data_IF_873510701527
#
_entry.id   IF_873510701527
#
_cell.length_a   1.000
_cell.length_b   1.000
_cell.length_c   1.000
_cell.angle_alpha   90.00
_cell.angle_beta   90.00
_cell.angle_gamma   90.00
#
_symmetry.space_group_name_H-M   'P 1'
#
loop_
_entity.id
_entity.type
_entity.pdbx_description
1 polymer ?
#
# COMPACT_ATOMS: atom_id res chain seq x y z
N UNK A 1 25.33 34.83 -61.99
CA UNK A 1 25.23 35.30 -60.87
C UNK A 1 24.55 34.22 -59.78
N UNK A 2 25.33 33.64 -59.02
CA UNK A 2 24.43 32.50 -57.96
C UNK A 2 24.83 33.20 -56.29
N UNK A 3 23.48 33.34 -55.87
CA UNK A 3 22.60 34.00 -54.58
C UNK A 3 23.03 32.69 -53.82
N UNK A 4 24.08 32.81 -52.76
CA UNK A 4 24.10 32.30 -51.69
C UNK A 4 23.46 32.58 -50.72
N UNK A 5 22.39 31.63 -50.16
CA UNK A 5 21.51 32.26 -48.76
C UNK A 5 22.66 31.41 -47.48
N UNK A 6 22.53 32.29 -47.21
CA UNK A 6 23.23 32.07 -45.64
C UNK A 6 22.16 31.52 -44.31
N UNK A 7 22.24 30.24 -44.21
CA UNK A 7 20.84 29.97 -43.21
C UNK A 7 21.65 29.97 -42.03
N UNK A 8 20.90 31.38 -40.79
CA UNK A 8 21.76 31.17 -39.77
C UNK A 8 20.83 30.25 -38.74
N UNK A 9 21.32 29.16 -38.02
CA UNK A 9 21.31 28.50 -37.17
C UNK A 9 20.85 29.09 -35.76
N UNK A 10 19.69 29.93 -35.08
CA UNK A 10 19.73 29.79 -33.68
C UNK A 10 19.77 28.69 -32.74
N UNK A 11 21.02 28.14 -32.11
CA UNK A 11 20.74 27.40 -30.80
C UNK A 11 20.16 28.16 -29.66
N UNK A 12 19.53 27.39 -29.27
CA UNK A 12 18.37 27.89 -28.30
C UNK A 12 19.02 26.96 -27.15
N UNK A 13 20.24 27.42 -25.96
CA UNK A 13 20.15 26.42 -25.39
C UNK A 13 19.42 26.39 -24.02
N UNK A 14 18.34 25.38 -23.84
CA UNK A 14 17.58 25.57 -22.82
C UNK A 14 18.54 24.72 -21.70
N UNK A 15 19.07 26.09 -21.03
CA UNK A 15 19.41 25.26 -19.39
C UNK A 15 18.47 24.52 -18.51
N UNK A 16 18.49 23.83 -18.44
CA UNK A 16 17.72 22.99 -17.13
C UNK A 16 18.78 23.25 -15.63
N UNK A 17 17.71 24.04 -14.82
CA UNK A 17 18.05 24.26 -14.06
C UNK A 17 17.20 23.12 -12.94
N UNK A 18 18.40 22.79 -12.44
CA UNK A 18 18.13 21.36 -11.60
C UNK A 18 17.79 22.17 -10.65
N UNK A 19 16.47 21.88 -10.00
CA UNK A 19 15.59 22.06 -8.82
C UNK A 19 16.06 21.46 -7.46
N UNK A 20 16.91 22.31 -6.55
CA UNK A 20 17.66 21.63 -5.48
C UNK A 20 16.16 21.75 -4.31
N UNK A 21 16.18 20.41 -3.55
CA UNK A 21 15.46 19.65 -2.77
C UNK A 21 16.19 19.65 -1.36
N UNK A 22 15.48 20.05 -0.46
CA UNK A 22 15.91 20.59 1.11
C UNK A 22 15.16 19.87 1.84
N UNK A 23 15.70 19.44 2.68
CA UNK A 23 14.85 18.64 3.89
C UNK A 23 14.18 19.16 4.47
N UNK A 24 13.05 19.78 5.15
CA UNK A 24 13.22 20.39 6.61
C UNK A 24 12.49 19.92 7.73
N UNK A 25 12.90 19.80 8.72
CA UNK A 25 12.70 19.24 10.30
C UNK A 25 11.30 19.31 10.20
N UNK A 26 10.30 19.16 10.47
CA UNK A 26 9.24 19.22 10.62
C UNK A 26 8.44 18.73 12.39
N UNK A 27 9.04 17.82 13.22
CA UNK A 27 8.75 17.40 14.34
C UNK A 27 9.97 15.90 14.18
N UNK A 28 9.91 16.14 15.67
CA UNK A 28 10.99 15.36 16.40
C UNK A 28 10.11 14.76 17.62
N UNK A 29 10.86 13.60 18.20
CA UNK A 29 10.60 12.88 19.21
C UNK A 29 9.05 11.86 19.24
N UNK A 30 9.09 11.28 17.90
CA UNK A 30 7.98 10.34 17.52
C UNK A 30 8.80 9.06 17.26
N UNK A 31 8.16 8.10 18.28
CA UNK A 31 8.44 6.87 18.32
C UNK A 31 8.10 5.82 16.98
N UNK A 32 9.37 5.36 16.51
CA UNK A 32 8.78 4.57 15.34
C UNK A 32 7.87 5.23 14.11
N UNK A 33 7.89 6.51 13.39
CA UNK A 33 6.84 6.70 13.25
C UNK A 33 7.22 5.50 11.69
N UNK A 34 5.81 5.58 11.31
CA UNK A 34 5.74 4.46 9.63
C UNK A 34 5.06 4.84 8.86
N UNK A 35 4.15 5.66 8.84
CA UNK A 35 2.87 6.41 8.28
C UNK A 35 2.46 7.47 8.35
N UNK A 36 2.03 8.56 7.34
CA UNK A 36 1.41 9.87 7.66
C UNK A 36 -0.01 9.65 6.87
N UNK A 37 -1.10 10.21 7.60
CA UNK A 37 -2.15 10.32 6.73
C UNK A 37 -3.20 11.99 7.02
N UNK A 38 -3.67 12.03 6.16
CA UNK A 38 -4.38 13.07 6.10
C UNK A 38 -6.14 13.06 6.24
N UNK A 39 -6.99 14.05 6.68
CA UNK A 39 -8.45 13.41 6.63
C UNK A 39 -8.98 14.99 5.53
N UNK A 40 -8.22 16.00 5.09
CA UNK A 40 -8.35 17.03 4.15
C UNK A 40 -8.72 18.40 5.24
N UNK A 41 -8.29 18.66 5.98
CA UNK A 41 -8.69 19.80 7.24
C UNK A 41 -7.33 20.37 7.24
N UNK A 42 -6.24 20.10 7.23
CA UNK A 42 -4.74 20.35 7.50
C UNK A 42 -4.24 19.97 8.45
N UNK A 43 -4.71 19.15 9.34
CA UNK A 43 -4.57 17.62 10.42
C UNK A 43 -3.43 16.86 9.82
N UNK A 44 -2.08 16.81 9.92
CA UNK A 44 -1.56 15.37 9.84
C UNK A 44 -1.42 14.58 10.85
N UNK A 45 -2.06 13.13 10.93
CA UNK A 45 -1.90 12.25 11.44
C UNK A 45 -0.66 11.27 11.20
N UNK A 46 -0.38 10.97 12.33
CA UNK A 46 1.23 10.29 11.91
C UNK A 46 1.20 9.24 12.98
N UNK A 47 1.08 7.64 12.10
CA UNK A 47 1.08 6.56 12.63
C UNK A 47 2.58 6.42 13.21
N UNK A 48 2.82 5.60 14.71
CA UNK A 48 3.62 5.00 15.27
C UNK A 48 3.70 3.66 15.35
N UNK A 49 4.36 2.71 15.28
CA UNK A 49 4.24 1.27 14.73
C UNK A 49 3.87 0.52 16.01
N UNK A 50 4.22 1.16 16.95
CA UNK A 50 3.55 0.30 18.37
C UNK A 50 2.30 0.03 18.76
N UNK A 51 1.41 1.38 17.52
CA UNK A 51 -0.40 1.30 17.90
C UNK A 51 -0.91 2.33 18.29
N UNK A 52 -0.14 3.49 18.30
CA UNK A 52 -0.36 4.97 18.68
C UNK A 52 -0.54 5.43 17.42
N UNK A 53 -1.77 6.56 16.95
CA UNK A 53 -2.12 7.71 15.92
C UNK A 53 -1.84 9.38 16.79
N UNK A 54 -0.53 9.83 15.97
CA UNK A 54 -0.53 11.11 16.74
C UNK A 54 -1.23 12.12 16.18
N UNK A 55 -1.36 13.34 16.63
CA UNK A 55 -2.42 14.34 15.38
C UNK A 55 -0.93 15.33 15.51
N UNK A 56 -0.70 16.16 14.21
CA UNK A 56 0.15 17.32 14.54
C UNK A 56 -1.02 18.23 13.94
N UNK A 57 -1.14 19.21 14.47
CA UNK A 57 -1.99 20.65 14.03
C UNK A 57 -1.37 21.57 13.33
N UNK A 58 -2.66 22.47 12.35
CA UNK A 58 -1.69 23.00 11.04
C UNK A 58 -1.12 24.02 11.41
N UNK A 59 -0.81 24.34 12.93
CA UNK A 59 -0.34 25.26 13.91
C UNK A 59 1.05 24.89 14.20
N UNK A 60 1.18 23.66 13.83
CA UNK A 60 2.65 23.01 13.96
C UNK A 60 3.07 22.19 15.48
N UNK A 61 1.61 22.35 16.43
CA UNK A 61 1.45 21.62 17.29
C UNK A 61 1.14 19.95 17.56
N UNK A 62 1.75 19.68 18.04
CA UNK A 62 1.73 17.93 18.64
C UNK A 62 0.84 17.91 19.42
N UNK A 63 -0.52 17.44 19.36
CA UNK A 63 -1.43 17.15 20.40
C UNK A 63 -1.00 16.07 21.78
N UNK A 64 -0.79 16.39 22.89
CA UNK A 64 -0.69 15.97 24.04
C UNK A 64 -1.43 13.89 24.08
N UNK A 65 -2.60 14.57 23.63
CA UNK A 65 -3.14 13.23 23.64
C UNK A 65 -3.51 12.78 22.08
N UNK A 66 -3.07 10.89 22.03
CA UNK A 66 -3.48 10.53 20.43
C UNK A 66 -4.27 10.50 20.27
N UNK A 67 -5.00 10.75 18.98
CA UNK A 67 -6.36 10.62 17.95
C UNK A 67 -6.76 8.93 18.00
N UNK A 68 -5.91 7.97 17.87
CA UNK A 68 -6.12 6.55 18.47
C UNK A 68 -5.10 5.33 19.01
N UNK A 69 -5.12 5.04 20.53
CA UNK A 69 -4.57 4.47 21.20
C UNK A 69 -4.55 3.02 20.80
N UNK A 70 -4.41 1.91 20.20
CA UNK A 70 -4.49 0.48 19.84
C UNK A 70 -3.13 -0.11 20.02
N UNK A 71 -2.24 0.21 21.01
CA UNK A 71 -1.19 -0.43 21.78
C UNK A 71 -1.35 -1.74 22.11
N UNK A 72 -2.64 -2.15 22.93
CA UNK A 72 -2.92 -3.38 23.67
C UNK A 72 -3.37 -4.72 22.74
N UNK A 73 -4.34 -4.32 21.40
CA UNK A 73 -4.60 -5.34 20.94
C UNK A 73 -3.36 -5.40 19.45
N UNK A 74 -2.53 -4.69 19.34
CA UNK A 74 -1.43 -4.22 18.46
C UNK A 74 -0.32 -5.06 18.43
N UNK A 75 0.05 -6.46 17.68
CA UNK A 75 1.29 -7.12 18.04
C UNK A 75 2.95 -6.17 17.01
N UNK A 76 3.31 -5.64 17.65
CA UNK A 76 4.93 -4.92 16.82
C UNK A 76 6.33 -5.74 17.42
N UNK A 77 6.19 -7.10 17.79
CA UNK A 77 7.15 -7.43 18.25
C UNK A 77 8.28 -7.67 17.65
N UNK A 78 7.72 -8.20 15.86
CA UNK A 78 8.86 -8.21 14.84
C UNK A 78 8.66 -6.87 14.02
N UNK A 79 9.92 -6.61 13.38
CA UNK A 79 10.53 -5.97 12.58
C UNK A 79 9.74 -4.59 11.78
N UNK A 80 8.90 -5.80 10.51
CA UNK A 80 8.04 -5.01 9.80
C UNK A 80 6.11 -5.73 10.37
N UNK A 81 6.35 -5.88 11.92
CA UNK A 81 4.96 -6.05 12.43
C UNK A 81 4.46 -4.57 13.55
N UNK A 82 3.27 -4.07 13.13
CA UNK A 82 2.86 -3.24 14.22
C UNK A 82 1.59 -2.48 13.67
N UNK A 83 1.06 -1.42 14.26
CA UNK A 83 0.13 -0.24 13.37
C UNK A 83 0.67 0.58 11.88
N UNK A 84 0.32 -0.43 10.82
CA UNK A 84 1.61 0.22 9.33
C UNK A 84 0.82 1.37 8.31
N UNK A 85 -0.58 1.43 8.38
CA UNK A 85 -1.08 1.92 7.49
C UNK A 85 -2.60 2.99 8.16
N UNK A 86 -2.61 4.16 7.61
CA UNK A 86 -4.10 4.56 8.16
C UNK A 86 -4.88 5.45 6.93
N UNK A 87 -5.88 5.47 6.71
CA UNK A 87 -7.04 5.67 5.63
C UNK A 87 -8.20 6.63 5.88
N UNK A 88 -8.34 7.66 6.02
CA UNK A 88 -9.39 8.13 5.80
C UNK A 88 -10.25 7.79 5.05
N UNK A 89 -11.62 7.77 5.76
CA UNK A 89 -12.65 7.53 4.43
C UNK A 89 -13.26 9.01 3.63
N UNK A 90 -13.09 8.72 2.54
CA UNK A 90 -13.66 9.80 1.44
C UNK A 90 -14.56 10.73 1.91
N UNK A 91 -15.79 10.59 2.94
CA UNK A 91 -16.51 11.25 3.53
C UNK A 91 -16.38 11.09 4.85
N UNK A 92 -14.99 11.56 5.19
CA UNK A 92 -14.70 11.28 6.67
C UNK A 92 -15.59 12.42 7.48
N UNK A 93 -15.49 13.56 6.76
CA UNK A 93 -16.29 14.74 7.34
C UNK A 93 -17.19 14.70 7.96
N UNK A 94 -18.46 13.30 7.32
CA UNK A 94 -19.72 12.94 7.33
C UNK A 94 -20.00 11.82 8.02
N UNK A 95 -19.21 10.87 7.98
CA UNK A 95 -19.32 9.59 8.96
C UNK A 95 -18.51 9.04 9.56
N UNK A 96 -17.70 9.89 9.96
CA UNK A 96 -16.98 9.76 10.86
C UNK A 96 -15.63 8.34 10.63
N UNK A 97 -15.67 7.88 9.76
CA UNK A 97 -14.84 6.80 9.35
C UNK A 97 -13.61 6.77 8.74
N UNK A 98 -12.43 6.10 9.59
CA UNK A 98 -11.26 5.46 8.91
C UNK A 98 -10.90 4.56 9.29
N UNK A 99 -9.81 3.72 8.52
CA UNK A 99 -9.15 2.56 8.62
C UNK A 99 -8.05 2.76 8.86
N UNK A 100 -7.71 1.11 9.88
CA UNK A 100 -6.07 1.28 9.85
C UNK A 100 -5.84 -0.41 9.57
N UNK A 101 -4.75 -0.55 9.07
CA UNK A 101 -3.54 -1.73 8.72
C UNK A 101 -2.91 -1.90 9.93
N UNK A 102 -3.04 -3.13 10.24
CA UNK A 102 -1.99 -3.76 11.66
C UNK A 102 -1.59 -5.09 11.79
N UNK A 103 -0.91 -5.51 12.58
CA UNK A 103 -0.58 -7.12 12.80
C UNK A 103 -1.59 -6.96 14.24
N UNK A 104 -1.80 -8.11 14.67
CA UNK A 104 -2.27 -8.52 15.91
C UNK A 104 -1.93 -9.68 16.50
N UNK A 105 -2.46 -9.72 17.39
CA UNK A 105 -2.13 -11.43 18.35
C UNK A 105 -0.63 -11.40 18.52
N UNK A 106 -0.24 -13.18 18.47
CA UNK A 106 1.53 -12.71 19.54
C UNK A 106 2.08 -13.89 18.07
N UNK A 107 3.48 -13.72 18.32
CA UNK A 107 4.83 -14.62 17.69
C UNK A 107 4.17 -14.36 15.88
N UNK A 108 3.62 -14.53 15.07
CA UNK A 108 3.83 -14.63 13.55
C UNK A 108 2.25 -13.62 13.50
N UNK A 109 1.37 -13.97 14.40
CA UNK A 109 0.34 -12.75 14.53
C UNK A 109 -0.46 -12.96 13.34
N UNK A 110 -1.37 -11.85 12.89
CA UNK A 110 -2.35 -11.51 11.44
C UNK A 110 -2.05 -10.24 11.23
N UNK A 111 -2.51 -10.30 9.90
CA UNK A 111 -2.78 -9.09 9.55
C UNK A 111 -4.17 -8.54 9.33
N UNK A 112 -3.92 -7.21 9.87
CA UNK A 112 -6.14 -6.88 10.19
C UNK A 112 -6.45 -5.57 9.24
N UNK A 113 -7.37 -5.53 8.58
CA UNK A 113 -7.91 -4.12 8.56
C UNK A 113 -9.23 -3.98 9.12
N UNK A 114 -9.13 -2.87 9.53
CA UNK A 114 -10.15 -3.00 10.35
C UNK A 114 -10.68 -1.36 10.41
N UNK A 115 -11.91 -1.04 10.54
CA UNK A 115 -12.21 0.10 10.51
C UNK A 115 -12.65 0.98 12.15
N UNK A 116 -12.39 2.11 12.10
CA UNK A 116 -13.37 2.94 13.50
C UNK A 116 -13.90 4.18 12.88
N UNK A 117 -14.27 4.61 14.43
CA UNK A 117 -15.02 6.07 14.05
C UNK A 117 -14.35 6.83 14.95
N UNK A 118 -14.26 8.20 14.60
CA UNK A 118 -13.90 9.23 15.30
C UNK A 118 -15.00 9.31 16.56
N UNK A 119 -14.76 10.05 18.06
CA UNK A 119 -15.40 10.25 18.79
C UNK A 119 -16.47 11.92 18.62
N UNK A 120 -17.18 12.03 19.61
CA UNK A 120 -17.81 13.70 19.56
C UNK A 120 -16.11 14.80 19.51
N UNK A 121 -15.22 14.61 19.88
CA UNK A 121 -13.96 15.41 19.75
C UNK A 121 -13.31 15.12 18.51
N UNK A 122 -13.13 15.41 17.73
CA UNK A 122 -12.35 15.56 16.18
C UNK A 122 -10.90 15.18 16.21
N UNK A 123 -10.22 15.44 17.51
CA UNK A 123 -9.34 14.77 17.92
C UNK A 123 -8.75 14.00 18.63
N UNK A 124 -9.89 12.99 18.78
CA UNK A 124 -9.88 11.80 19.71
C UNK A 124 -10.63 10.70 19.17
N UNK A 125 -10.42 9.75 18.36
CA UNK A 125 -11.46 8.73 17.89
C UNK A 125 -11.79 7.34 19.04
N UNK A 126 -12.47 6.47 18.74
CA UNK A 126 -13.72 5.51 19.49
C UNK A 126 -12.27 4.48 19.75
N UNK A 127 -11.76 4.03 20.27
CA UNK A 127 -10.79 2.93 19.94
C UNK A 127 -12.02 1.48 20.93
N UNK A 128 -12.74 1.68 20.84
CA UNK A 128 -14.16 1.07 20.98
C UNK A 128 -14.60 0.83 20.12
N UNK A 129 -14.83 1.52 19.13
CA UNK A 129 -15.55 1.24 17.87
C UNK A 129 -14.91 0.71 16.38
N UNK A 130 -14.05 -0.47 17.16
CA UNK A 130 -13.50 -1.48 15.78
C UNK A 130 -14.55 -2.21 15.19
N UNK A 131 -14.83 -2.53 14.17
CA UNK A 131 -14.84 -3.77 13.03
C UNK A 131 -13.93 -3.99 12.12
N UNK A 132 -13.83 -5.45 12.89
CA UNK A 132 -12.63 -5.88 12.01
C UNK A 132 -13.07 -6.01 10.58
N UNK A 133 -12.87 -5.63 9.36
CA UNK A 133 -13.08 -6.45 7.81
C UNK A 133 -12.56 -7.08 7.28
N UNK A 134 -11.45 -7.54 7.67
CA UNK A 134 -10.70 -8.48 6.38
C UNK A 134 -9.21 -8.73 7.50
N UNK A 135 -9.00 -9.97 8.14
CA UNK A 135 -7.90 -10.15 8.77
C UNK A 135 -7.49 -11.78 7.89
N UNK A 136 -6.04 -11.59 7.57
CA UNK A 136 -5.10 -12.72 7.32
C UNK A 136 -4.19 -13.15 8.64
N UNK A 137 -4.42 -14.17 8.48
CA UNK A 137 -2.72 -15.32 9.77
C UNK A 137 -1.59 -15.10 9.04
N UNK A 138 -0.93 -15.04 9.19
CA UNK A 138 0.53 -15.14 9.01
C UNK A 138 1.88 -15.92 9.29
N UNK A 139 1.98 -16.83 8.54
CA UNK A 139 3.61 -17.96 8.62
C UNK A 139 4.77 -17.39 8.81
N UNK A 140 4.92 -15.97 8.72
CA UNK A 140 6.50 -15.58 9.38
C UNK A 140 6.35 -14.39 9.50
N UNK A 141 7.21 -13.62 10.35
CA UNK A 141 6.82 -12.18 11.52
C UNK A 141 7.49 -11.32 10.32
N UNK A 142 7.86 -11.28 8.95
CA UNK A 142 8.26 -10.33 7.97
C UNK A 142 7.13 -10.56 6.50
N UNK A 143 7.61 -9.56 5.67
CA UNK A 143 6.50 -9.28 4.60
C UNK A 143 5.27 -8.96 4.79
N UNK A 144 4.94 -8.32 5.80
CA UNK A 144 3.42 -7.96 6.26
C UNK A 144 2.87 -6.80 5.36
N UNK A 145 3.78 -6.37 4.10
CA UNK A 145 2.74 -5.06 3.67
C UNK A 145 2.98 -3.98 4.20
N UNK A 146 1.90 -3.03 4.17
CA UNK A 146 1.46 -2.20 5.18
C UNK A 146 0.86 -0.96 4.88
N UNK A 147 0.25 -0.82 3.79
CA UNK A 147 -0.13 0.47 2.94
C UNK A 147 -1.81 -0.39 2.90
N UNK A 148 -2.84 1.13 3.17
CA UNK A 148 -3.86 1.11 2.69
C UNK A 148 -4.49 2.49 2.35
N UNK A 149 -5.08 2.70 1.34
CA UNK A 149 -5.44 3.71 0.56
C UNK A 149 -6.93 3.48 -0.20
N UNK A 150 -7.75 4.58 -0.37
CA UNK A 150 -9.05 5.08 -1.15
C UNK A 150 -8.40 5.48 -2.47
N UNK A 151 -8.66 4.54 -3.08
CA UNK A 151 -8.82 4.76 -4.94
C UNK A 151 -9.90 5.48 -5.32
N UNK A 152 -9.82 6.28 -6.89
CA UNK A 152 -10.09 6.86 -7.05
C UNK A 152 -11.42 7.24 -7.49
N UNK A 153 -11.58 5.19 -6.96
CA UNK A 153 -13.26 5.05 -7.93
C UNK A 153 -13.61 4.71 -6.10
N UNK A 154 -13.35 5.33 -5.33
CA UNK A 154 -13.89 5.23 -3.27
C UNK A 154 -14.38 3.78 -3.18
N UNK A 155 -13.38 2.90 -3.74
CA UNK A 155 -12.99 1.71 -2.37
C UNK A 155 -11.53 1.81 -2.20
N UNK A 156 -11.88 1.03 -0.96
CA UNK A 156 -11.15 0.70 -0.07
C UNK A 156 -9.73 -0.60 -0.59
N UNK A 157 -8.53 0.03 -0.77
CA UNK A 157 -7.32 -1.15 -1.60
C UNK A 157 -6.47 -1.16 -0.35
N UNK A 158 -6.15 -2.06 0.10
CA UNK A 158 -4.52 -2.46 0.92
C UNK A 158 -4.03 -4.26 0.54
N UNK A 159 -2.90 -4.32 0.98
CA UNK A 159 -1.80 -4.88 0.10
C UNK A 159 -0.97 -5.73 1.29
N UNK A 160 -1.34 -7.04 1.51
CA UNK A 160 -0.26 -7.92 2.39
C UNK A 160 0.82 -8.14 1.34
N UNK A 161 1.99 -8.65 1.86
CA UNK A 161 2.93 -9.20 1.65
C UNK A 161 2.58 -10.88 1.26
N UNK A 162 3.71 -11.60 0.34
CA UNK A 162 3.87 -12.29 0.54
C UNK A 162 3.90 -13.45 1.48
N UNK A 163 3.72 -12.99 2.90
CA UNK A 163 3.84 -13.77 4.71
C UNK A 163 4.99 -14.24 4.39
N UNK A 164 5.98 -13.97 3.96
CA UNK A 164 7.72 -14.18 4.56
C UNK A 164 7.78 -15.32 4.00
N UNK A 165 9.70 -15.07 5.04
CA UNK A 165 10.74 -16.03 4.34
C UNK A 165 11.09 -15.68 2.80
N UNK A 166 12.78 -16.69 2.84
CA UNK A 166 13.09 -16.24 1.38
C UNK A 166 12.12 -16.99 0.40
N UNK A 167 12.05 -16.40 -0.69
CA UNK A 167 12.08 -17.38 -1.97
C UNK A 167 10.35 -17.79 -2.20
N UNK A 168 9.41 -16.92 -1.04
CA UNK A 168 8.18 -17.81 -0.92
C UNK A 168 8.30 -19.05 -0.94
N UNK A 169 8.56 -19.57 -0.09
CA UNK A 169 8.11 -20.99 0.41
C UNK A 169 6.77 -21.75 -0.04
N UNK A 170 5.91 -21.22 0.47
CA UNK A 170 4.49 -21.63 -0.15
C UNK A 170 3.85 -21.56 -1.14
N UNK A 171 4.74 -20.50 -2.24
CA UNK A 171 4.02 -20.00 -3.57
C UNK A 171 2.89 -19.59 -3.29
N UNK A 172 2.84 -18.47 -2.04
CA UNK A 172 1.72 -17.99 -1.98
C UNK A 172 0.87 -16.65 -2.96
N UNK A 173 1.84 -16.12 -3.28
CA UNK A 173 1.96 -15.15 -4.04
C UNK A 173 1.32 -15.10 -5.37
N UNK A 174 1.79 -16.53 -5.78
CA UNK A 174 1.05 -16.79 -7.48
C UNK A 174 -0.74 -17.75 -7.15
N UNK A 175 -0.74 -18.03 -5.48
CA UNK A 175 -1.51 -18.95 -5.49
C UNK A 175 -2.81 -18.36 -5.33
N UNK A 176 -4.00 -18.08 -6.27
CA UNK A 176 -5.18 -17.19 -6.46
C UNK A 176 -5.89 -17.40 -5.17
N UNK A 177 -5.92 -18.59 -4.54
CA UNK A 177 -7.02 -18.93 -3.36
C UNK A 177 -6.37 -18.35 -2.00
N UNK A 178 -5.18 -17.65 -2.11
CA UNK A 178 -4.66 -17.26 -0.35
C UNK A 178 -4.56 -15.84 -0.96
N UNK A 179 -4.57 -14.61 0.18
CA UNK A 179 -4.70 -13.51 -0.14
C UNK A 179 -3.13 -13.10 -0.12
N UNK A 180 -2.10 -13.62 0.44
CA UNK A 180 -0.79 -13.38 0.11
C UNK A 180 -0.63 -12.58 -0.94
N UNK A 181 0.90 -11.59 -0.68
CA UNK A 181 1.14 -11.78 -2.50
C UNK A 181 0.23 -10.83 -3.22
N UNK A 182 -0.64 -9.86 -2.43
CA UNK A 182 -1.64 -9.09 -3.51
C UNK A 182 -2.04 -8.00 -3.15
N UNK A 183 -2.49 -6.93 -4.38
CA UNK A 183 -3.63 -6.24 -3.74
C UNK A 183 -4.94 -6.47 -3.96
N UNK A 184 -5.37 -6.24 -2.75
CA UNK A 184 -7.11 -6.14 -2.34
C UNK A 184 -7.95 -5.17 -2.73
N UNK A 185 -9.28 -4.94 -3.11
CA UNK A 185 -10.09 -4.04 -3.20
C UNK A 185 -11.69 -4.78 -3.14
N UNK A 186 -11.61 -3.77 -1.96
CA UNK A 186 -13.10 -3.91 -1.37
C UNK A 186 -14.11 -2.22 -1.31
N UNK A 187 -15.34 -3.09 -1.56
CA UNK A 187 -15.96 -1.82 -1.11
C UNK A 187 -17.10 -1.52 0.34
N UNK A 188 -16.02 -0.73 1.24
CA UNK A 188 -16.76 -0.39 2.37
C UNK A 188 -18.21 0.40 2.56
N UNK A 189 -18.68 1.01 1.59
CA UNK A 189 -20.01 1.67 1.33
C UNK A 189 -21.19 0.79 1.57
N UNK A 190 -20.78 -0.35 1.63
CA UNK A 190 -22.32 -1.23 1.94
C UNK A 190 -22.46 -2.33 2.99
N UNK A 191 -22.71 -3.57 3.12
CA UNK A 191 -22.84 -4.53 3.82
C UNK A 191 -21.52 -4.86 4.50
N UNK A 192 -21.63 -4.94 6.29
CA UNK A 192 -20.25 -5.50 6.68
C UNK A 192 -19.99 -6.75 6.58
N UNK A 193 -18.89 -7.41 6.53
CA UNK A 193 -17.88 -6.59 6.65
C UNK A 193 -17.44 -5.63 5.56
N UNK A 194 -17.60 -6.11 4.12
CA UNK A 194 -17.22 -5.32 3.22
C UNK A 194 -18.56 -5.85 2.01
N UNK A 195 -18.30 -5.41 0.96
CA UNK A 195 -18.92 -6.03 -0.37
C UNK A 195 -17.62 -6.01 -1.35
N UNK A 196 -17.91 -6.95 -2.38
CA UNK A 196 -17.22 -7.24 -3.55
C UNK A 196 -17.55 -6.08 -4.54
N UNK A 197 -16.73 -5.44 -4.87
CA UNK A 197 -16.58 -4.30 -6.42
C UNK A 197 -17.40 -5.38 -7.44
N UNK A 198 -18.64 -5.00 -8.13
CA UNK A 198 -19.22 -5.53 -9.29
C UNK A 198 -17.71 -5.79 -10.77
N UNK A 199 -16.94 -4.83 -10.71
CA UNK A 199 -15.95 -4.57 -11.22
C UNK A 199 -14.20 -5.34 -11.14
N UNK A 200 -14.31 -5.85 -9.52
CA UNK A 200 -13.18 -6.67 -9.15
C UNK A 200 -12.43 -7.62 -10.21
N UNK A 201 -11.17 -8.15 -11.08
CA UNK A 201 -11.47 -8.41 -11.76
C UNK A 201 -11.60 -10.33 -11.93
N UNK A 202 -11.72 -10.59 -10.86
CA UNK A 202 -12.55 -11.95 -10.21
C UNK A 202 -13.65 -11.84 -9.23
N UNK A 203 -14.53 -11.03 -9.27
CA UNK A 203 -15.80 -11.11 -8.89
C UNK A 203 -16.99 -12.20 -8.97
N UNK A 204 -16.62 -12.20 -9.91
CA UNK A 204 -17.52 -13.45 -10.82
C UNK A 204 -16.96 -14.97 -10.38
N UNK A 205 -16.03 -14.68 -9.76
CA UNK A 205 -15.65 -16.00 -9.81
C UNK A 205 -16.29 -17.38 -8.53
N UNK A 206 -16.47 -18.22 -9.28
CA UNK A 206 -17.19 -19.35 -8.16
C UNK A 206 -15.93 -19.72 -7.37
N UNK A 207 -15.40 -19.03 -6.34
CA UNK A 207 -14.64 -19.47 -5.53
C UNK A 207 -14.89 -18.32 -4.38
N UNK A 208 -13.85 -18.49 -3.27
CA UNK A 208 -13.71 -18.28 -1.97
C UNK A 208 -13.78 -16.64 -2.27
N UNK A 209 -14.17 -15.84 -1.77
CA UNK A 209 -14.02 -14.43 -1.09
C UNK A 209 -12.62 -13.81 -1.07
N UNK A 210 -11.58 -14.30 -0.73
CA UNK A 210 -10.44 -14.43 -0.78
C UNK A 210 -9.90 -14.25 -2.48
N UNK A 211 -10.22 -15.18 -3.11
CA UNK A 211 -10.12 -14.58 -4.86
C UNK A 211 -11.08 -13.70 -5.11
N UNK A 212 -12.00 -13.13 -4.93
CA UNK A 212 -12.85 -12.06 -5.30
C UNK A 212 -12.69 -10.95 -4.87
N UNK A 213 -11.90 -10.33 -3.58
CA UNK A 213 -11.51 -9.21 -3.46
C UNK A 213 -9.78 -8.83 -3.95
N UNK A 214 -9.06 -10.09 -4.87
CA UNK A 214 -8.28 -9.87 -5.32
C UNK A 214 -8.28 -8.42 -6.55
N UNK A 215 -7.25 -7.90 -6.67
CA UNK A 215 -7.17 -7.00 -7.55
C UNK A 215 -5.71 -7.00 -8.60
N UNK A 216 -4.44 -7.37 -8.05
CA UNK A 216 -3.68 -7.88 -8.37
C UNK A 216 -2.65 -8.79 -7.56
N UNK A 217 -1.87 -9.46 -8.21
CA UNK A 217 -1.62 -10.77 -7.32
C UNK A 217 0.09 -10.33 -7.62
N UNK A 218 1.14 -11.35 -7.31
CA UNK A 218 2.51 -11.88 -7.64
C UNK A 218 3.34 -10.75 -7.18
N UNK A 219 2.93 -10.48 -5.79
CA UNK A 219 3.55 -8.80 -5.54
C UNK A 219 4.90 -10.16 -4.12
N UNK A 220 5.86 -9.72 -3.39
CA UNK A 220 6.41 -10.25 -2.60
C UNK A 220 5.98 -9.18 -1.13
N UNK A 221 6.46 -8.15 -1.30
CA UNK A 221 6.38 -7.05 0.00
C UNK A 221 6.03 -5.78 -0.35
N UNK A 222 4.84 -5.76 -0.87
CA UNK A 222 4.17 -4.74 -1.15
C UNK A 222 3.86 -3.35 -0.27
N UNK A 223 5.01 -2.86 0.35
CA UNK A 223 5.27 -2.37 1.25
C UNK A 223 4.20 -0.81 1.65
N UNK A 224 4.43 -0.15 0.33
CA UNK A 224 4.03 1.09 0.05
C UNK A 224 3.29 1.28 -1.27
N UNK A 225 2.01 1.67 -1.52
CA UNK A 225 1.41 2.13 -2.65
C UNK A 225 0.59 3.26 -2.25
N UNK A 226 0.73 3.86 -3.60
CA UNK A 226 -0.02 5.33 -3.70
C UNK A 226 -1.03 5.25 -5.48
N UNK A 227 -1.75 6.17 -5.12
CA UNK A 227 -2.64 6.74 -6.35
C UNK A 227 -2.71 8.34 -7.00
N UNK A 228 -1.71 8.21 -7.76
CA UNK A 228 -1.57 9.56 -8.99
C UNK A 228 -2.69 10.44 -8.98
N UNK A 229 -2.17 11.29 -8.55
CA UNK A 229 -3.84 11.73 -8.45
C UNK A 229 -4.55 12.72 -9.81
N UNK A 230 -3.19 13.02 -10.66
CA UNK A 230 -3.46 13.52 -11.63
C UNK A 230 -4.08 12.73 -12.85
N UNK A 231 -3.32 11.20 -13.21
CA UNK A 231 -4.07 10.11 -13.93
C UNK A 231 -4.79 8.83 -13.08
N UNK A 232 -5.01 9.09 -11.66
CA UNK A 232 -5.55 7.89 -11.06
C UNK A 232 -4.87 6.61 -11.23
N UNK A 233 -3.71 6.41 -11.56
CA UNK A 233 -3.18 5.33 -11.46
C UNK A 233 -2.44 5.07 -10.52
N UNK A 234 -2.52 3.40 -9.96
CA UNK A 234 -1.59 3.04 -9.01
C UNK A 234 -0.48 2.48 -9.01
N UNK A 235 0.66 3.15 -8.03
CA UNK A 235 1.53 2.82 -7.92
C UNK A 235 2.17 2.11 -7.12
N UNK A 236 2.86 1.26 -6.95
CA UNK A 236 3.66 -0.23 -5.90
C UNK A 236 5.34 0.09 -5.61
N UNK A 237 5.37 0.12 -4.57
CA UNK A 237 6.93 -0.11 -4.10
C UNK A 237 6.88 -1.49 -4.05
N UNK A 238 7.38 -3.16 -4.24
CA UNK A 238 7.83 -3.89 -4.11
C UNK A 238 8.81 -4.56 -2.92
N UNK A 239 9.06 -4.25 -2.24
CA UNK A 239 10.62 -4.99 -1.66
C UNK A 239 10.67 -6.04 -2.15
N UNK A 240 12.15 -6.14 -3.14
CA UNK A 240 12.89 -7.16 -3.58
C UNK A 240 13.50 -8.20 -2.44
N UNK A 241 13.96 -9.38 -3.06
CA UNK A 241 14.71 -10.28 -1.89
C UNK A 241 16.43 -9.91 -2.38
N UNK A 242 16.79 -9.63 -3.43
CA UNK A 242 18.49 -9.42 -3.29
C UNK A 242 18.84 -9.13 -4.37
N UNK A 243 17.36 -9.10 -5.49
CA UNK A 243 18.34 -9.02 -6.98
C UNK A 243 18.03 -7.69 -7.73
N UNK A 244 16.81 -7.24 -7.06
CA UNK A 244 16.14 -6.04 -7.65
C UNK A 244 15.00 -5.77 -6.76
N UNK A 245 15.14 -4.20 -6.56
CA UNK A 245 13.99 -3.22 -6.07
C UNK A 245 13.15 -3.17 -7.01
N UNK A 246 11.94 -2.89 -6.65
CA UNK A 246 10.82 -2.66 -7.83
C UNK A 246 9.86 -1.53 -7.62
N UNK A 247 9.31 -0.88 -8.59
CA UNK A 247 8.04 -0.14 -8.88
C UNK A 247 7.54 -0.28 -10.20
N UNK A 248 6.48 -1.01 -9.48
CA UNK A 248 4.84 -1.20 -10.02
C UNK A 248 3.94 -0.32 -10.81
N UNK A 249 3.46 -0.76 -11.69
CA UNK A 249 2.18 0.66 -11.97
C UNK A 249 0.90 -0.15 -12.21
N UNK A 250 0.01 -0.12 -12.19
CA UNK A 250 -1.41 0.17 -12.50
C UNK A 250 -2.24 1.11 -13.22
N UNK A 251 -2.13 0.77 -14.31
CA UNK A 251 -2.97 2.21 -14.94
C UNK A 251 -4.54 2.21 -14.94
N UNK A 252 -4.60 3.47 -14.64
CA UNK A 252 -6.24 3.67 -14.40
C UNK A 252 -7.16 3.08 -15.31
N UNK A 253 -8.14 2.38 -14.50
CA UNK A 253 -9.73 1.97 -15.67
C UNK A 253 -8.79 0.69 -15.72
N UNK A 254 -8.14 0.08 -15.93
CA UNK A 254 -7.77 -1.22 -15.91
C UNK A 254 -8.00 -2.68 -15.17
N UNK A 255 -8.87 -3.61 -14.94
CA UNK A 255 -9.32 -4.21 -14.28
C UNK A 255 -8.85 -5.43 -14.48
N UNK A 256 -7.81 -5.56 -15.00
CA UNK A 256 -6.95 -6.59 -15.75
C UNK A 256 -6.58 -8.18 -14.52
N UNK A 257 -6.96 -7.53 -13.62
CA UNK A 257 -5.84 -8.56 -12.27
C UNK A 257 -4.16 -8.60 -12.80
N UNK A 258 -3.60 -7.77 -12.89
CA UNK A 258 -2.02 -7.86 -13.28
C UNK A 258 -1.29 -8.95 -12.21
N UNK A 259 -0.86 -9.73 -12.94
CA UNK A 259 0.47 -10.39 -12.68
C UNK A 259 1.49 -9.81 -12.56
N UNK A 260 2.46 -9.69 -11.47
CA UNK A 260 3.59 -9.02 -11.21
C UNK A 260 4.95 -10.01 -11.25
N UNK A 261 5.09 -11.36 -10.68
CA UNK A 261 5.33 -12.27 -11.25
C UNK A 261 6.07 -13.15 -9.68
N UNK A 262 6.06 -11.92 -8.70
CA UNK A 262 6.82 -13.33 -7.22
C UNK A 262 6.16 -14.74 -7.10
N UNK A 263 6.89 -15.01 -6.60
CA UNK A 263 8.28 -15.64 -6.77
C UNK A 263 9.33 -15.87 -8.27
N UNK A 264 8.53 -16.10 -9.20
CA UNK A 264 9.27 -16.64 -10.29
C UNK A 264 10.09 -15.26 -10.81
N UNK A 265 9.38 -14.44 -10.83
CA UNK A 265 10.55 -12.71 -11.32
C UNK A 265 10.50 -12.37 -10.09
N UNK A 266 12.05 -11.37 -10.00
CA UNK A 266 12.15 -9.78 -9.07
C UNK A 266 12.78 -9.46 -10.08
N UNK A 267 11.85 -8.21 -10.56
CA UNK A 267 11.96 -7.24 -11.09
C UNK A 267 11.61 -8.09 -12.72
N UNK A 268 12.65 -7.83 -13.46
CA UNK A 268 12.86 -7.90 -15.08
C UNK A 268 13.59 -9.37 -15.18
N UNK A 269 14.37 -10.06 -13.73
CA UNK A 269 15.27 -11.13 -14.26
C UNK A 269 14.19 -12.43 -13.43
N UNK A 270 14.77 -13.46 -13.68
CA UNK A 270 14.36 -14.78 -12.65
C UNK A 270 14.84 -14.94 -11.70
N UNK A 271 14.22 -14.54 -10.70
CA UNK A 271 14.32 -14.92 -9.22
C UNK A 271 15.38 -15.87 -8.31
N UNK A 272 16.50 -15.28 -8.42
CA UNK A 272 18.04 -15.95 -7.99
C UNK A 272 17.35 -17.30 -7.29
N UNK A 273 18.25 -18.34 -7.16
CA UNK A 273 17.53 -20.10 -6.39
C UNK A 273 16.15 -20.31 -6.27
N UNK A 274 15.16 -20.03 -7.16
CA UNK A 274 13.99 -19.94 -7.30
C UNK A 274 14.02 -21.16 -8.49
N UNK A 275 13.07 -22.20 -8.20
CA UNK A 275 13.15 -23.24 -9.12
C UNK A 275 11.94 -22.80 -10.06
N UNK A 276 12.53 -22.63 -11.58
CA UNK A 276 11.71 -22.15 -11.89
C UNK A 276 10.06 -22.90 -12.89
N UNK A 277 10.56 -24.38 -12.44
CA UNK A 277 9.38 -25.22 -12.78
C UNK A 277 8.20 -25.00 -12.23
N UNK A 278 6.78 -24.64 -13.36
CA UNK A 278 5.68 -24.05 -12.92
C UNK A 278 5.61 -22.74 -13.20
N UNK A 279 6.70 -22.18 -13.15
CA UNK A 279 6.55 -20.73 -13.73
C UNK A 279 6.16 -19.95 -14.83
N UNK A 280 4.94 -19.24 -15.72
CA UNK A 280 5.06 -18.75 -16.86
C UNK A 280 5.91 -18.11 -17.42
N UNK A 281 6.21 -18.48 -18.65
CA UNK A 281 7.11 -17.37 -19.84
C UNK A 281 7.10 -16.02 -19.24
N UNK A 282 8.55 -15.06 -19.19
CA UNK A 282 8.47 -13.75 -19.31
C UNK A 282 7.47 -13.04 -19.13
N UNK A 283 7.32 -12.76 -20.74
CA UNK A 283 5.61 -12.40 -21.05
C UNK A 283 4.35 -12.40 -20.35
N UNK A 284 4.54 -13.64 -19.29
CA UNK A 284 3.22 -14.17 -19.20
C UNK A 284 2.63 -13.11 -17.60
N UNK A 285 3.74 -12.11 -17.38
CA UNK A 285 3.75 -11.22 -15.76
C UNK A 285 4.26 -9.86 -16.41
N UNK A 286 3.62 -8.88 -15.85
CA UNK A 286 3.64 -7.71 -15.73
C UNK A 286 5.15 -7.07 -15.29
N UNK A 287 5.85 -6.42 -16.20
CA UNK A 287 7.03 -6.13 -15.81
C UNK A 287 7.22 -5.09 -15.00
N UNK A 288 7.92 -4.21 -14.31
CA UNK A 288 7.55 -3.45 -13.16
C UNK A 288 8.40 -1.89 -14.24
N UNK A 289 7.83 -0.99 -13.92
CA UNK A 289 7.85 0.41 -14.96
C UNK A 289 9.36 0.95 -14.14
N UNK A 290 10.07 0.70 -13.28
CA UNK A 290 11.35 0.61 -12.26
C UNK A 290 11.85 -0.21 -11.63
N UNK A 291 12.85 -0.81 -12.03
CA UNK A 291 13.53 -2.19 -11.17
C UNK A 291 15.06 -1.35 -10.95
N UNK A 292 15.73 -1.54 -9.96
CA UNK A 292 17.38 -1.23 -9.35
C UNK A 292 17.86 -2.82 -8.98
N UNK A 293 19.52 -2.35 -8.67
CA UNK A 293 19.86 -3.81 -8.12
C UNK A 293 20.19 -2.65 -6.08
#
# INVERSE_FOLDING_TARGET
>A
MRHFTTFCACVVSLTLCAQTVELETVLTGLADPVDIAHCGDGRIFIVERAGVIKVLQPNGQLLPTPFLDISGPVHSGGGEQGLLGLAFHPQYTTNGFFYVYYCSGTGNGAVRVSRFTVSANANVANAASEVVLWELAQPYTNHKGGDIAFGPDGHLYFAPGDGGDGNDPGNRAQNMSLGYGKVHRINVNGALPYTIPANNPFANANNTDTLRTIFASGLRNPFRFGFDVGTGDLWIGDVGQGAKEEVDRIAAGVPSGPNFGWRCREGIVATPGVNQTGCGAAGTYVEPVIDHD
#
